data_IF_742079401288
#
_entry.id   IF_742079401288
#
_cell.length_a   1.000
_cell.length_b   1.000
_cell.length_c   1.000
_cell.angle_alpha   90.00
_cell.angle_beta   90.00
_cell.angle_gamma   90.00
#
_symmetry.space_group_name_H-M   'P 1'
#
loop_
_entity.id
_entity.type
_entity.pdbx_description
1 polymer ?
#
# COMPACT_ATOMS: atom_id res chain seq x y z
N UNK A 1 -5.45 9.57 -18.53
CA UNK A 1 -4.55 8.40 -18.62
C UNK A 1 -3.80 8.18 -17.42
N UNK A 2 -4.19 7.43 -16.06
CA UNK A 2 -3.51 7.57 -15.02
C UNK A 2 -2.28 6.93 -14.51
N UNK A 3 -1.95 5.68 -15.76
CA UNK A 3 -1.04 5.06 -15.87
C UNK A 3 0.25 5.67 -16.80
N UNK A 4 1.73 5.62 -16.39
CA UNK A 4 2.91 5.34 -17.06
C UNK A 4 3.57 4.37 -17.80
N UNK A 5 2.72 2.75 -17.23
CA UNK A 5 3.84 1.91 -17.57
C UNK A 5 3.07 0.46 -17.18
N UNK A 6 3.31 -0.64 -17.45
CA UNK A 6 2.58 -1.58 -17.53
C UNK A 6 3.63 -2.81 -17.67
N UNK A 7 4.15 -3.40 -16.82
CA UNK A 7 4.71 -4.93 -16.77
C UNK A 7 3.66 -6.24 -16.76
N UNK A 8 3.95 -7.07 -17.83
CA UNK A 8 3.57 -8.37 -17.94
C UNK A 8 4.28 -9.27 -17.67
N UNK A 9 3.88 -10.62 -17.03
CA UNK A 9 4.82 -11.62 -16.67
C UNK A 9 4.41 -13.25 -17.18
N UNK A 10 4.53 -13.52 -18.00
CA UNK A 10 4.02 -14.81 -18.63
C UNK A 10 4.64 -16.23 -18.21
N UNK A 11 3.67 -16.84 -17.56
CA UNK A 11 4.24 -18.27 -17.31
C UNK A 11 5.01 -19.20 -18.63
N UNK A 12 4.81 -20.63 -18.29
CA UNK A 12 6.04 -21.97 -19.21
C UNK A 12 5.34 -21.49 -20.31
N UNK A 13 4.01 -21.67 -20.84
CA UNK A 13 3.02 -22.26 -21.61
C UNK A 13 2.56 -20.83 -22.48
N UNK A 14 3.37 -19.34 -22.33
CA UNK A 14 3.37 -18.31 -22.76
C UNK A 14 1.98 -17.70 -22.53
N UNK A 15 1.18 -18.21 -21.24
CA UNK A 15 -0.03 -17.81 -20.26
C UNK A 15 0.28 -16.51 -19.69
N UNK A 16 -0.51 -15.26 -20.12
CA UNK A 16 -0.04 -13.93 -18.96
C UNK A 16 -1.04 -14.46 -17.59
N UNK A 17 -0.03 -14.43 -16.22
CA UNK A 17 -0.08 -15.13 -15.35
C UNK A 17 -0.05 -13.53 -14.44
N UNK A 18 0.11 -12.21 -14.45
CA UNK A 18 0.64 -11.51 -13.73
C UNK A 18 0.71 -9.94 -14.36
N UNK A 19 0.14 -9.01 -14.15
CA UNK A 19 0.01 -7.21 -14.58
C UNK A 19 0.24 -6.79 -13.52
N UNK A 20 1.25 -5.80 -13.99
CA UNK A 20 1.43 -4.47 -12.84
C UNK A 20 1.44 -3.32 -13.67
N UNK A 21 0.52 -2.73 -13.40
CA UNK A 21 0.22 -1.25 -13.68
C UNK A 21 0.82 -0.35 -12.77
N UNK A 22 1.87 0.76 -13.44
CA UNK A 22 2.57 1.48 -13.01
C UNK A 22 1.61 3.00 -12.65
N UNK A 23 0.98 3.76 -11.60
CA UNK A 23 0.74 5.55 -12.02
C UNK A 23 1.63 5.87 -12.07
N UNK A 24 0.96 7.55 -13.06
CA UNK A 24 1.02 8.24 -13.34
C UNK A 24 2.68 8.80 -11.58
N UNK A 25 3.16 9.24 -11.65
CA UNK A 25 4.03 10.06 -10.82
C UNK A 25 3.08 11.47 -10.62
N UNK A 26 3.30 11.53 -9.32
CA UNK A 26 2.81 12.97 -9.09
C UNK A 26 3.57 13.78 -7.97
N UNK A 27 3.17 15.37 -7.90
CA UNK A 27 4.34 16.29 -7.35
C UNK A 27 3.19 16.32 -6.42
N UNK A 28 3.09 15.64 -5.39
CA UNK A 28 2.00 15.78 -4.06
C UNK A 28 2.66 16.59 -2.94
N UNK A 29 1.51 16.80 -2.33
CA UNK A 29 1.18 17.78 -0.69
C UNK A 29 1.92 16.90 -0.13
N UNK A 30 2.65 17.61 1.38
CA UNK A 30 3.25 16.83 2.32
C UNK A 30 2.34 15.62 2.96
N UNK A 31 1.12 15.60 2.88
CA UNK A 31 0.25 15.09 3.40
C UNK A 31 -0.72 13.66 2.57
N UNK A 32 0.57 13.44 1.35
CA UNK A 32 0.20 12.60 0.17
C UNK A 32 -1.37 12.70 -0.25
N UNK A 33 -2.08 13.78 -0.33
CA UNK A 33 -3.42 13.79 -0.99
C UNK A 33 -3.57 13.82 -2.05
N UNK A 34 -2.88 13.90 -2.83
CA UNK A 34 -3.47 13.60 -4.94
C UNK A 34 -2.72 11.98 -4.43
N UNK A 35 -2.30 11.12 -3.94
CA UNK A 35 -2.29 9.89 -4.55
C UNK A 35 -3.33 9.01 -3.33
N UNK A 36 -3.53 9.59 -2.41
CA UNK A 36 -4.66 9.09 -1.35
C UNK A 36 -6.01 8.86 -2.00
N UNK A 37 -5.66 10.35 -2.96
CA UNK A 37 -7.29 9.98 -3.45
C UNK A 37 -7.33 9.20 -4.96
N UNK A 38 -6.17 9.17 -5.66
CA UNK A 38 -6.45 7.91 -6.35
C UNK A 38 -6.44 6.52 -6.09
N UNK A 39 -5.87 6.29 -4.94
CA UNK A 39 -6.04 5.23 -4.13
C UNK A 39 -7.33 4.82 -3.92
N UNK A 40 -7.78 6.04 -3.04
CA UNK A 40 -9.62 6.02 -2.46
C UNK A 40 -10.44 5.53 -4.04
N UNK A 41 -10.11 6.04 -4.83
CA UNK A 41 -10.78 6.07 -6.57
C UNK A 41 -10.53 4.33 -6.84
N UNK A 42 -9.54 3.91 -7.07
CA UNK A 42 -9.30 2.60 -7.41
C UNK A 42 -9.93 1.62 -6.45
N UNK A 43 -9.41 1.77 -5.05
CA UNK A 43 -9.96 1.11 -3.93
C UNK A 43 -11.58 0.75 -4.39
N UNK A 44 -12.19 2.18 -4.82
CA UNK A 44 -13.63 1.87 -4.60
C UNK A 44 -13.88 0.96 -5.86
N UNK A 45 -13.18 1.22 -7.31
CA UNK A 45 -13.31 0.57 -8.37
C UNK A 45 -12.97 -1.01 -8.40
N UNK A 46 -11.73 -1.62 -7.38
CA UNK A 46 -11.47 -2.78 -7.49
C UNK A 46 -12.29 -3.47 -6.46
N UNK A 47 -13.09 -2.65 -5.62
CA UNK A 47 -14.16 -3.86 -4.46
C UNK A 47 -15.40 -3.93 -5.42
N UNK A 48 -15.71 -3.04 -6.56
CA UNK A 48 -16.86 -3.27 -7.05
C UNK A 48 -16.64 -4.66 -8.22
N UNK A 49 -15.30 -4.22 -8.74
CA UNK A 49 -15.09 -5.37 -9.66
C UNK A 49 -14.57 -6.97 -8.78
N UNK A 50 -14.38 -6.86 -7.91
CA UNK A 50 -13.45 -8.00 -7.71
C UNK A 50 -14.25 -8.76 -6.08
N UNK A 51 -14.54 -7.38 -5.32
CA UNK A 51 -14.66 -7.90 -4.21
C UNK A 51 -14.07 -8.02 -3.03
N UNK A 52 -14.06 -9.10 -1.60
CA UNK A 52 -13.32 -9.04 -0.39
C UNK A 52 -11.79 -8.25 -0.90
N UNK A 53 -12.61 -6.67 -0.94
CA UNK A 53 -11.62 -6.01 -0.15
C UNK A 53 -10.65 -6.18 1.20
N UNK A 54 -9.67 -5.80 1.35
CA UNK A 54 -8.73 -5.65 3.09
C UNK A 54 -7.76 -4.85 2.87
N UNK A 55 -7.70 -3.64 3.60
CA UNK A 55 -6.82 -3.04 3.56
C UNK A 55 -6.19 -3.10 5.11
N UNK A 56 -4.38 -2.81 4.69
CA UNK A 56 -3.21 -2.89 5.20
C UNK A 56 -2.98 -1.87 5.65
N UNK A 57 -2.85 -1.13 6.70
CA UNK A 57 -2.07 -0.01 7.17
C UNK A 57 -1.06 -0.12 7.87
N UNK A 58 0.18 0.15 8.04
CA UNK A 58 1.45 -0.26 9.12
C UNK A 58 1.88 1.32 9.05
N UNK A 59 1.13 2.10 10.71
CA UNK A 59 1.49 3.55 10.73
C UNK A 59 3.26 3.76 11.03
N UNK A 60 3.52 5.42 11.02
CA UNK A 60 4.58 5.01 11.71
C UNK A 60 4.16 5.90 13.28
N UNK A 61 4.98 5.35 14.23
CA UNK A 61 5.22 5.56 15.06
C UNK A 61 5.60 6.32 16.07
N UNK A 62 5.21 7.71 16.68
CA UNK A 62 6.24 8.93 17.27
C UNK A 62 5.90 8.57 18.78
N UNK A 63 6.79 9.36 19.66
CA UNK A 63 7.28 9.21 20.85
C UNK A 63 7.12 10.64 21.20
N UNK A 64 5.68 10.94 22.18
CA UNK A 64 5.48 11.93 22.59
C UNK A 64 5.29 12.02 24.03
N UNK A 65 6.09 13.30 24.70
CA UNK A 65 5.98 13.26 25.71
C UNK A 65 4.93 14.20 26.58
N UNK A 66 4.26 13.05 27.71
CA UNK A 66 2.92 14.16 28.19
C UNK A 66 3.29 14.29 29.70
N UNK A 67 3.13 15.61 29.99
CA UNK A 67 3.31 15.61 31.97
C UNK A 67 1.80 15.11 32.12
N UNK A 68 1.70 14.14 32.95
CA UNK A 68 0.81 13.56 34.15
C UNK A 68 0.94 13.78 35.36
N UNK A 69 -0.33 14.38 36.01
CA UNK A 69 0.33 14.36 38.03
C UNK A 69 0.12 12.93 38.54
N UNK A 70 0.88 12.87 39.17
CA UNK A 70 0.59 11.99 40.12
C UNK A 70 -0.21 11.68 41.30
N UNK A 71 -0.79 10.72 42.26
CA UNK A 71 -1.87 10.94 43.28
C UNK A 71 -1.07 11.88 44.41
N UNK A 72 0.29 12.43 44.23
CA UNK A 72 0.79 13.50 45.07
C UNK A 72 0.64 15.08 44.44
N UNK A 73 0.15 14.96 43.45
CA UNK A 73 0.10 16.29 42.76
C UNK A 73 1.12 16.95 42.14
N UNK A 74 1.65 15.74 42.13
CA UNK A 74 3.54 16.14 41.50
C UNK A 74 3.60 15.87 39.63
N UNK A 75 3.92 16.81 38.89
CA UNK A 75 4.17 16.86 37.17
C UNK A 75 5.04 15.18 36.96
N UNK A 76 4.80 14.13 36.37
CA UNK A 76 5.92 13.79 35.56
C UNK A 76 5.82 13.60 34.30
N UNK A 77 6.78 13.48 33.48
CA UNK A 77 6.50 13.12 32.56
C UNK A 77 6.73 11.83 31.81
N UNK A 78 5.67 11.31 31.17
CA UNK A 78 5.52 9.73 30.89
C UNK A 78 5.52 10.17 28.85
N UNK A 79 6.47 9.42 28.51
CA UNK A 79 6.57 8.91 27.34
C UNK A 79 5.21 8.09 26.47
N UNK A 80 4.59 8.25 26.07
CA UNK A 80 3.58 7.73 25.11
C UNK A 80 4.02 7.18 23.52
N UNK A 81 3.68 6.47 22.92
CA UNK A 81 3.43 6.13 21.57
C UNK A 81 2.61 6.47 21.00
N UNK A 82 2.80 7.15 20.16
CA UNK A 82 1.27 7.93 18.77
C UNK A 82 1.19 7.16 17.89
N UNK A 83 0.72 6.84 17.51
CA UNK A 83 0.39 6.12 15.86
C UNK A 83 -0.18 7.32 15.32
N UNK A 84 0.63 7.57 14.40
CA UNK A 84 0.30 8.58 13.30
C UNK A 84 -1.19 8.06 12.02
N UNK A 85 -1.81 8.92 11.96
CA UNK A 85 -3.18 8.23 11.35
C UNK A 85 -2.13 8.41 9.32
N UNK A 86 -3.35 8.11 9.12
CA UNK A 86 -2.73 8.04 6.89
C UNK A 86 -3.30 9.31 6.60
N UNK A 87 -2.55 10.09 5.99
CA UNK A 87 -2.77 11.62 5.56
C UNK A 87 -2.55 12.66 6.06
N UNK A 88 -1.87 12.21 7.15
CA UNK A 88 -1.03 13.23 8.30
C UNK A 88 -0.28 14.31 7.69
N UNK A 89 0.56 15.37 8.43
CA UNK A 89 0.73 16.50 7.48
C UNK A 89 2.65 15.39 7.24
N UNK A 90 3.35 14.50 7.39
CA UNK A 90 4.13 14.21 7.18
C UNK A 90 4.08 12.56 6.59
N UNK A 91 2.80 12.77 6.14
CA UNK A 91 2.50 11.05 5.20
C UNK A 91 3.50 10.70 4.10
N UNK A 92 3.27 11.87 3.43
CA UNK A 92 4.62 11.60 2.08
C UNK A 92 5.95 10.95 2.50
N UNK A 93 6.54 11.90 3.40
CA UNK A 93 8.00 11.19 3.60
C UNK A 93 7.82 10.06 4.25
N UNK A 94 6.57 9.57 5.43
CA UNK A 94 6.48 8.30 5.80
C UNK A 94 6.38 7.34 4.79
N UNK A 95 5.75 7.31 3.88
CA UNK A 95 6.18 6.34 2.85
C UNK A 95 7.21 6.50 2.27
N UNK A 96 7.95 7.46 1.95
CA UNK A 96 8.82 7.49 1.32
C UNK A 96 10.39 7.13 1.96
N UNK A 97 10.24 7.20 3.39
CA UNK A 97 11.29 6.42 4.09
C UNK A 97 11.06 5.18 4.30
N UNK A 98 9.65 4.61 4.24
CA UNK A 98 9.34 3.06 4.66
C UNK A 98 9.09 3.22 5.99
N UNK A 99 8.54 4.15 7.12
CA UNK A 99 8.42 4.17 8.30
C UNK A 99 6.81 4.47 8.46
N UNK A 100 5.98 4.39 6.87
CA UNK A 100 4.43 3.86 6.93
C UNK A 100 4.40 2.90 5.52
N UNK A 101 3.37 2.12 6.02
CA UNK A 101 2.91 1.49 4.30
C UNK A 101 1.32 1.66 4.43
N UNK A 102 0.80 1.71 2.76
CA UNK A 102 -0.65 1.54 2.80
C UNK A 102 -0.91 1.16 2.26
N UNK A 103 -1.53 -0.47 1.30
CA UNK A 103 -2.18 -1.10 0.37
C UNK A 103 -3.12 -2.04 0.62
N UNK A 104 -3.85 -2.02 -0.37
CA UNK A 104 -5.09 -3.09 -0.30
C UNK A 104 -5.25 -4.19 -1.60
N UNK A 105 -5.97 -5.46 -0.62
CA UNK A 105 -6.17 -6.08 -1.64
C UNK A 105 -7.47 -6.88 -2.01
N UNK A 106 -7.94 -7.57 -3.07
CA UNK A 106 -9.16 -7.59 -3.92
C UNK A 106 -8.96 -9.16 -4.25
N UNK A 107 -9.72 -10.07 -4.35
CA UNK A 107 -9.75 -11.41 -4.84
C UNK A 107 -11.63 -11.91 -5.24
N UNK A 108 -11.69 -12.40 -6.35
CA UNK A 108 -12.88 -13.47 -6.50
C UNK A 108 -12.76 -14.65 -6.69
N UNK A 109 -11.14 -14.76 -6.03
CA UNK A 109 -10.95 -16.56 -6.59
C UNK A 109 -10.29 -17.04 -7.78
N UNK A 110 -10.72 -16.16 -8.77
CA UNK A 110 -9.66 -16.09 -9.95
C UNK A 110 -8.81 -15.17 -9.84
N UNK A 111 -8.76 -14.36 -10.20
CA UNK A 111 -8.35 -13.01 -9.77
C UNK A 111 -8.03 -12.69 -8.33
N UNK A 112 -6.92 -11.80 -8.30
CA UNK A 112 -6.58 -11.52 -6.97
C UNK A 112 -5.92 -9.70 -7.59
N UNK A 113 -6.21 -8.86 -6.89
CA UNK A 113 -5.23 -7.55 -7.33
C UNK A 113 -4.29 -7.26 -6.13
N UNK A 114 -3.77 -6.45 -5.83
CA UNK A 114 -3.59 -5.56 -5.15
C UNK A 114 -2.61 -4.30 -5.39
N UNK A 115 -3.42 -3.55 -4.59
CA UNK A 115 -3.19 -1.76 -5.11
C UNK A 115 -2.39 -1.44 -3.94
N UNK A 116 -1.60 -0.46 -4.10
CA UNK A 116 -0.38 -0.02 -3.27
C UNK A 116 -0.21 1.51 -3.35
N UNK A 117 0.06 2.18 -2.37
CA UNK A 117 0.96 3.45 -2.53
C UNK A 117 1.58 3.61 -1.79
N UNK A 118 2.72 4.63 -2.96
CA UNK A 118 3.98 3.90 -3.33
C UNK A 118 4.86 5.79 -3.66
N UNK A 119 6.29 5.90 -3.26
CA UNK A 119 7.25 7.25 -3.39
C UNK A 119 8.00 7.31 -3.79
N UNK A 120 8.71 7.49 -4.71
CA UNK A 120 9.90 7.38 -5.48
C UNK A 120 11.00 8.10 -4.46
N UNK A 121 12.35 7.89 -5.06
CA UNK A 121 13.70 8.51 -4.59
C UNK A 121 13.14 9.77 -4.64
N UNK A 122 12.70 10.58 -5.41
CA UNK A 122 12.36 12.24 -5.93
C UNK A 122 11.69 12.53 -5.02
N UNK A 123 10.64 11.77 -4.24
CA UNK A 123 9.28 12.17 -3.31
C UNK A 123 8.30 12.13 -4.35
N UNK A 124 7.73 11.70 -5.86
CA UNK A 124 7.06 11.63 -5.91
C UNK A 124 6.02 10.49 -5.65
N UNK A 125 4.85 10.61 -5.85
CA UNK A 125 4.13 9.92 -5.34
C UNK A 125 3.79 8.99 -6.44
N UNK A 126 3.10 7.50 -6.36
CA UNK A 126 2.32 7.35 -7.39
C UNK A 126 1.10 5.91 -6.81
N UNK A 127 0.71 5.14 -7.37
CA UNK A 127 0.21 4.06 -7.08
C UNK A 127 0.93 2.29 -7.80
N UNK A 128 0.61 1.34 -7.33
CA UNK A 128 0.54 0.26 -8.18
C UNK A 128 -0.52 -0.51 -8.27
N UNK A 129 -0.48 -1.37 -9.40
CA UNK A 129 -2.25 -2.23 -9.11
C UNK A 129 -1.61 -3.61 -9.95
N UNK A 130 -1.10 -4.70 -9.03
CA UNK A 130 -0.73 -6.07 -9.17
C UNK A 130 -1.40 -6.99 -9.32
N UNK A 131 -1.94 -7.50 -10.77
CA UNK A 131 -2.79 -8.48 -11.00
C UNK A 131 -2.31 -9.79 -11.57
N UNK A 132 -3.50 -10.78 -10.69
CA UNK A 132 -2.41 -12.52 -10.72
C UNK A 132 -3.89 -13.14 -11.39
N UNK A 133 -4.03 -13.70 -12.32
CA UNK A 133 -4.25 -15.12 -12.11
C UNK A 133 -4.25 -15.91 -10.98
N UNK A 134 -5.30 -16.42 -10.11
CA UNK A 134 -4.60 -17.18 -9.36
C UNK A 134 -4.79 -18.51 -9.53
N UNK A 135 -5.28 -19.29 -10.21
CA UNK A 135 -5.02 -20.15 -11.07
C UNK A 135 -3.55 -20.46 -11.34
N UNK A 136 -3.50 -19.71 -12.72
CA UNK A 136 -1.77 -19.85 -13.27
C UNK A 136 -0.88 -19.75 -12.17
N UNK A 137 -0.92 -19.02 -10.89
CA UNK A 137 0.09 -18.61 -10.12
C UNK A 137 0.07 -19.41 -9.22
N UNK A 138 -0.98 -20.38 -8.55
CA UNK A 138 -1.03 -21.78 -8.33
C UNK A 138 -0.37 -22.62 -9.11
N UNK A 139 -0.34 -22.77 -10.45
CA UNK A 139 0.47 -23.79 -11.32
C UNK A 139 1.63 -23.68 -11.25
N UNK A 140 2.11 -22.36 -11.53
CA UNK A 140 3.70 -21.82 -11.41
C UNK A 140 4.46 -22.27 -10.38
N UNK A 141 3.75 -22.29 -8.34
CA UNK A 141 4.02 -22.65 -7.38
C UNK A 141 4.39 -23.98 -7.30
N UNK A 142 3.29 -24.91 -8.08
CA UNK A 142 3.69 -26.37 -8.35
C UNK A 142 4.73 -26.37 -9.21
N UNK A 143 5.10 -26.19 -10.52
CA UNK A 143 5.95 -26.36 -11.21
C UNK A 143 7.59 -25.82 -10.52
N UNK A 144 7.68 -24.98 -9.78
CA UNK A 144 8.58 -24.56 -9.07
C UNK A 144 9.19 -25.44 -8.20
N UNK A 145 8.64 -25.79 -7.62
CA UNK A 145 8.50 -26.90 -5.68
C UNK A 145 8.45 -28.68 -7.10
N UNK A 146 8.45 -28.75 -7.88
CA UNK A 146 9.06 -29.68 -8.31
C UNK A 146 9.99 -29.66 -9.01
N UNK A 147 10.27 -28.79 -9.06
CA UNK A 147 11.94 -28.65 -10.11
C UNK A 147 12.85 -28.26 -8.91
N UNK A 148 12.74 -28.32 -7.68
CA UNK A 148 13.82 -28.08 -6.42
C UNK A 148 13.74 -29.84 -6.34
#
# INVERSE_FOLDING_TARGET
>A
HDFRDVMLTFGIDNRLWRIIAYGKFIKDDAAASGVLKMYRGYFKLLSQKYGHAQEFYTPNVVNVDKTVTDTRGKPQTVTEEKKQPIGNPDFLKELQNGDAELYATFENGIVGAALGVNVDGNGQSYITIDYKNLNLMKEREAETLNAL
#
